data_IF_717173115099
#
_entry.id   IF_717173115099
#
_cell.length_a   1.000
_cell.length_b   1.000
_cell.length_c   1.000
_cell.angle_alpha   90.00
_cell.angle_beta   90.00
_cell.angle_gamma   90.00
#
_symmetry.space_group_name_H-M   'P 1'
#
loop_
_entity.id
_entity.type
_entity.pdbx_description
1 polymer ?
#
# COMPACT_ATOMS: atom_id res chain seq x y z
N UNK A 1 10.90 -7.22 -2.43
CA UNK A 1 10.46 -7.57 -1.22
C UNK A 1 9.77 -9.18 -1.77
N UNK A 2 9.57 -9.73 -0.73
CA UNK A 2 9.19 -11.27 -0.64
C UNK A 2 7.82 -11.26 -0.72
N UNK A 3 7.35 -12.25 -0.52
CA UNK A 3 5.52 -12.79 -0.13
C UNK A 3 5.78 -12.41 1.77
N UNK A 4 4.49 -11.68 2.31
CA UNK A 4 4.66 -11.83 3.88
C UNK A 4 5.50 -10.43 4.22
N UNK A 5 6.03 -9.87 3.25
CA UNK A 5 6.55 -8.62 3.59
C UNK A 5 5.92 -7.46 4.23
N UNK A 6 5.91 -6.77 5.14
CA UNK A 6 5.32 -5.34 5.30
C UNK A 6 5.62 -4.20 4.75
N UNK A 7 5.36 -3.65 3.97
CA UNK A 7 5.51 -2.39 3.20
C UNK A 7 4.40 -1.17 3.38
N UNK A 8 4.96 -0.09 3.31
CA UNK A 8 3.98 1.02 2.64
C UNK A 8 4.05 1.79 1.63
N UNK A 9 2.39 1.90 1.04
CA UNK A 9 2.27 2.21 -0.13
C UNK A 9 1.99 3.92 0.32
N UNK A 10 2.64 4.37 -1.14
CA UNK A 10 2.36 5.46 -1.60
C UNK A 10 1.08 6.64 -1.75
N UNK A 11 0.78 7.69 -1.13
CA UNK A 11 -0.39 8.10 -1.25
C UNK A 11 -0.64 9.29 -2.18
N UNK A 12 -1.71 9.09 -3.22
CA UNK A 12 -1.96 10.25 -4.43
C UNK A 12 -3.37 10.35 -4.19
N UNK A 13 -3.98 10.61 -2.78
CA UNK A 13 -4.75 11.47 -2.81
C UNK A 13 -4.73 13.25 -3.28
N UNK A 14 -5.81 13.40 -3.62
CA UNK A 14 -5.78 14.59 -4.02
C UNK A 14 -7.16 15.27 -3.94
N UNK A 15 -7.62 15.22 -2.68
CA UNK A 15 -9.03 15.55 -2.32
C UNK A 15 -8.88 16.61 -2.26
N UNK A 16 -10.13 17.66 -3.07
CA UNK A 16 -10.07 18.77 -3.43
C UNK A 16 -10.69 19.54 -1.70
N UNK A 17 -9.95 20.50 -1.76
CA UNK A 17 -10.24 21.70 -0.29
C UNK A 17 -9.15 21.21 1.03
N UNK A 18 -8.46 19.83 1.08
CA UNK A 18 -7.62 19.73 1.80
C UNK A 18 -6.14 19.87 1.53
N UNK A 19 -5.36 20.62 2.58
CA UNK A 19 -4.14 20.25 2.47
C UNK A 19 -3.31 19.68 2.06
N UNK A 20 -2.67 19.30 1.33
CA UNK A 20 -1.62 18.28 0.91
C UNK A 20 -0.45 18.40 2.04
N UNK A 21 -0.10 18.77 2.49
CA UNK A 21 0.90 18.90 3.80
C UNK A 21 0.32 18.23 4.79
N UNK A 22 -0.66 18.31 5.53
CA UNK A 22 -1.40 17.40 6.27
C UNK A 22 -2.23 15.84 5.72
N UNK A 23 -1.66 15.58 4.88
CA UNK A 23 -1.77 14.15 4.37
C UNK A 23 -0.56 13.61 4.08
N UNK A 24 -0.54 12.39 5.00
CA UNK A 24 0.75 11.51 4.87
C UNK A 24 1.12 10.83 3.41
N UNK A 25 2.27 11.01 3.14
CA UNK A 25 2.72 10.92 2.02
C UNK A 25 2.59 9.53 1.57
N UNK A 26 2.92 8.97 2.69
CA UNK A 26 2.53 6.72 2.73
C UNK A 26 1.36 6.21 3.91
N UNK A 27 1.01 5.55 3.26
CA UNK A 27 -0.40 4.81 3.64
C UNK A 27 -0.18 3.71 4.41
N UNK A 28 -0.30 2.76 5.27
CA UNK A 28 -0.79 1.97 6.25
C UNK A 28 0.71 1.04 6.28
N UNK A 29 0.56 0.22 6.97
CA UNK A 29 1.31 -1.27 6.97
C UNK A 29 0.45 -2.40 6.26
N UNK A 30 1.07 -2.59 4.82
CA UNK A 30 0.11 -3.89 3.80
C UNK A 30 1.26 -5.02 3.95
N UNK A 31 0.47 -6.06 3.39
CA UNK A 31 1.32 -7.04 3.32
C UNK A 31 1.82 -7.13 1.56
N UNK A 32 2.66 -7.98 1.37
CA UNK A 32 2.98 -8.98 0.31
C UNK A 32 1.99 -10.30 -0.06
N UNK A 33 0.79 -9.61 -0.67
CA UNK A 33 0.20 -11.26 -1.08
C UNK A 33 0.62 -11.77 -2.18
N UNK A 34 1.55 -11.30 -2.71
CA UNK A 34 2.01 -11.99 -4.24
C UNK A 34 3.46 -11.07 -5.02
N UNK A 35 4.33 -11.40 -5.60
CA UNK A 35 5.40 -11.57 -6.30
C UNK A 35 5.18 -11.16 -7.61
N UNK A 36 4.95 -10.28 -8.34
CA UNK A 36 4.61 -10.19 -9.95
C UNK A 36 5.94 -10.06 -10.60
N UNK A 37 5.98 -10.68 -12.07
CA UNK A 37 6.77 -10.07 -12.82
C UNK A 37 7.54 -8.67 -12.92
N UNK A 38 8.30 -7.98 -13.38
CA UNK A 38 9.07 -6.55 -13.51
C UNK A 38 8.50 -5.87 -12.05
N UNK A 39 9.13 -6.28 -10.80
CA UNK A 39 9.24 -5.26 -9.76
C UNK A 39 7.72 -4.68 -9.52
N UNK A 40 6.71 -5.99 -9.82
CA UNK A 40 5.30 -5.69 -9.56
C UNK A 40 4.82 -6.70 -8.22
N UNK A 41 4.40 -6.04 -7.61
CA UNK A 41 3.68 -6.37 -6.20
C UNK A 41 2.34 -6.25 -5.93
N UNK A 42 1.21 -7.67 -5.70
CA UNK A 42 -0.01 -7.60 -5.50
C UNK A 42 0.15 -7.77 -3.98
N UNK A 43 0.15 -6.17 -3.20
CA UNK A 43 -0.51 -5.59 -1.91
C UNK A 43 -1.96 -5.64 -1.21
N UNK A 44 -1.80 -6.71 -0.21
CA UNK A 44 -3.16 -6.40 0.57
C UNK A 44 -3.25 -6.18 1.98
N UNK A 45 -4.54 -6.03 2.85
CA UNK A 45 -4.36 -5.81 4.08
C UNK A 45 -3.65 -7.29 4.89
N UNK A 46 -3.10 -7.43 6.10
CA UNK A 46 -2.52 -7.90 6.87
C UNK A 46 -3.71 -8.49 7.49
N UNK A 47 -3.25 -10.01 7.57
CA UNK A 47 -4.31 -11.03 8.27
C UNK A 47 -5.02 -10.24 9.74
N UNK A 48 -6.67 -10.29 9.45
CA UNK A 48 -6.99 -9.21 10.84
C UNK A 48 -7.47 -8.38 10.85
N UNK A 49 -6.28 -7.21 9.79
CA UNK A 49 -6.71 -5.80 9.67
C UNK A 49 -7.09 -4.79 8.71
N UNK A 50 -8.46 -5.19 8.84
CA UNK A 50 -8.93 -4.60 7.77
C UNK A 50 -9.71 -3.42 8.20
N UNK A 51 -9.12 -1.91 7.62
CA UNK A 51 -9.62 -0.99 7.86
C UNK A 51 -11.22 -0.64 7.08
N UNK A 52 -11.64 -1.36 5.60
CA UNK A 52 -12.95 -1.38 5.41
C UNK A 52 -13.35 -2.90 5.31
N UNK A 53 -14.83 -2.52 4.96
CA UNK A 53 -15.33 -4.21 4.95
C UNK A 53 -15.06 -5.15 3.86
N UNK A 54 -14.21 -4.27 2.70
CA UNK A 54 -13.84 -4.94 2.03
C UNK A 54 -12.21 -4.97 1.80
N UNK A 55 -11.42 -6.48 2.05
CA UNK A 55 -9.92 -6.10 1.98
C UNK A 55 -9.32 -5.77 0.58
N UNK A 56 -8.36 -4.84 1.40
CA UNK A 56 -7.82 -4.15 0.40
C UNK A 56 -6.79 -4.96 -0.81
N UNK A 57 -7.07 -4.51 -2.08
CA UNK A 57 -5.90 -5.64 -2.84
C UNK A 57 -5.71 -4.94 -4.09
N UNK A 58 -4.03 -4.31 -4.08
CA UNK A 58 -3.69 -3.21 -5.65
C UNK A 58 -2.69 -3.84 -5.77
N UNK A 59 -2.00 -3.59 -7.18
CA UNK A 59 -1.20 -3.70 -7.86
C UNK A 59 -0.35 -2.32 -7.35
N UNK A 60 1.11 -2.54 -7.30
CA UNK A 60 1.86 -1.76 -7.43
C UNK A 60 3.92 -2.25 -7.44
N UNK A 61 4.02 -0.78 -8.21
CA UNK A 61 5.12 -0.70 -8.41
C UNK A 61 6.32 -0.69 -7.60
N UNK A 62 7.35 -1.36 -7.47
CA UNK A 62 8.32 -1.31 -6.48
C UNK A 62 8.85 0.62 -6.02
N UNK A 63 8.69 1.41 -7.33
CA UNK A 63 9.10 3.28 -6.67
C UNK A 63 7.99 3.42 -5.62
N UNK A 64 6.50 2.56 -5.73
CA UNK A 64 5.76 2.85 -5.15
C UNK A 64 5.52 2.49 -3.26
N UNK A 65 6.53 1.44 -3.63
CA UNK A 65 6.59 0.92 -1.73
C UNK A 65 7.62 0.94 -1.51
N UNK A 66 7.57 1.34 0.54
CA UNK A 66 8.15 1.41 1.46
C UNK A 66 8.31 0.44 2.29
N UNK A 67 9.85 -0.25 2.67
CA UNK A 67 10.06 -0.96 4.15
C UNK A 67 8.96 -0.37 5.01
N UNK A 68 8.01 -1.33 5.95
CA UNK A 68 7.44 -0.94 6.35
C UNK A 68 8.16 -0.42 8.33
#
# INVERSE_FOLDING_TARGET
YEKGDLVMIRNFESTPGINKKMIPQFRGPYEISRVLRNDRYVVSDPAGCQNTQRLYSGTWDVNNLRPW
#
